data_IF_713006776730
#
_entry.id   IF_713006776730
#
_cell.length_a   1.000
_cell.length_b   1.000
_cell.length_c   1.000
_cell.angle_alpha   90.00
_cell.angle_beta   90.00
_cell.angle_gamma   90.00
#
_symmetry.space_group_name_H-M   'P 1'
#
loop_
_entity.id
_entity.type
_entity.pdbx_description
1 polymer ?
#
# COMPACT_ATOMS: atom_id res chain seq x y z
N UNK A 1 46.76 -15.80 -2.53
CA UNK A 1 45.91 -15.13 -3.34
C UNK A 1 44.79 -14.27 -2.39
N UNK A 2 44.68 -13.31 -2.71
CA UNK A 2 43.58 -12.42 -2.10
C UNK A 2 42.05 -12.54 -2.76
N UNK A 3 41.08 -12.74 -2.07
CA UNK A 3 39.83 -13.28 -2.70
C UNK A 3 39.09 -11.83 -3.22
N UNK A 4 38.68 -11.64 -4.29
CA UNK A 4 38.37 -10.20 -5.18
C UNK A 4 36.98 -10.17 -4.21
N UNK A 5 36.34 -9.71 -3.66
CA UNK A 5 35.23 -8.96 -3.42
C UNK A 5 34.45 -9.23 -4.76
N UNK A 6 32.82 -9.47 -4.44
CA UNK A 6 32.41 -9.25 -6.01
C UNK A 6 31.69 -8.11 -5.91
N UNK A 7 31.62 -7.26 -6.99
CA UNK A 7 30.61 -6.26 -7.34
C UNK A 7 28.89 -6.40 -7.31
N UNK A 8 28.05 -5.87 -6.34
CA UNK A 8 27.08 -6.24 -5.62
C UNK A 8 26.17 -5.50 -6.51
N UNK A 9 26.45 -4.49 -7.35
CA UNK A 9 26.00 -3.55 -8.17
C UNK A 9 24.87 -2.36 -7.16
N UNK A 10 24.03 -1.82 -7.88
CA UNK A 10 23.32 -0.40 -7.04
C UNK A 10 22.36 -1.40 -6.12
N UNK A 11 22.22 -0.96 -5.23
CA UNK A 11 20.87 -1.37 -4.26
C UNK A 11 20.11 -0.70 -3.74
N UNK A 12 18.90 -0.80 -3.26
CA UNK A 12 18.01 0.14 -3.38
C UNK A 12 17.16 -0.18 -1.48
N UNK A 13 17.47 0.87 -0.63
CA UNK A 13 16.84 0.44 0.78
C UNK A 13 15.60 -0.14 0.77
N UNK A 14 15.53 -1.19 1.27
CA UNK A 14 14.03 -1.51 1.21
C UNK A 14 12.85 -1.26 2.42
N UNK A 15 13.40 -0.45 3.31
CA UNK A 15 12.55 0.83 4.10
C UNK A 15 13.19 2.04 4.21
N UNK A 16 12.65 3.13 4.62
CA UNK A 16 13.32 4.09 5.27
C UNK A 16 11.58 4.43 6.39
N UNK A 17 12.86 5.11 7.63
CA UNK A 17 12.21 5.22 8.81
C UNK A 17 12.10 6.72 9.51
N UNK A 18 11.20 7.64 9.71
CA UNK A 18 11.25 8.88 9.98
C UNK A 18 10.15 9.10 11.44
N UNK A 19 10.07 9.89 12.15
CA UNK A 19 9.12 10.64 12.95
C UNK A 19 8.29 11.71 12.24
N UNK A 20 7.18 11.59 12.54
CA UNK A 20 6.21 12.62 12.42
C UNK A 20 5.75 12.66 13.96
N UNK A 21 5.95 14.24 14.30
CA UNK A 21 6.11 14.17 15.75
C UNK A 21 6.59 13.33 16.74
N UNK A 22 5.07 12.50 17.89
CA UNK A 22 5.95 11.03 18.65
C UNK A 22 5.70 9.96 17.29
N UNK A 23 4.98 9.55 16.62
CA UNK A 23 4.92 8.53 15.61
C UNK A 23 6.30 8.18 15.09
N UNK A 24 6.62 7.09 14.90
CA UNK A 24 7.35 6.47 13.92
C UNK A 24 7.17 6.42 12.46
N UNK A 25 6.97 6.56 11.34
CA UNK A 25 6.82 6.33 10.25
C UNK A 25 7.52 5.56 9.14
N UNK A 26 7.44 4.46 8.81
CA UNK A 26 7.79 3.53 8.26
C UNK A 26 7.56 2.99 6.84
N UNK A 27 7.70 3.27 5.69
CA UNK A 27 7.50 3.22 4.03
C UNK A 27 8.75 1.51 3.96
N UNK A 28 7.45 0.63 3.97
CA UNK A 28 8.44 -0.70 3.44
C UNK A 28 8.08 -1.09 1.65
N UNK A 29 9.40 -1.36 0.94
CA UNK A 29 9.24 -1.75 -0.13
C UNK A 29 8.66 -3.11 -0.10
N UNK A 30 7.51 -3.34 -1.04
CA UNK A 30 6.51 -4.56 -0.78
C UNK A 30 6.47 -5.20 -2.10
N UNK A 31 7.48 -4.31 -3.39
CA UNK A 31 7.91 -5.20 -4.59
C UNK A 31 7.63 -3.65 -5.49
N UNK A 32 8.01 -4.50 -6.76
CA UNK A 32 8.81 -3.40 -8.12
C UNK A 32 8.02 -4.45 -9.35
N UNK A 33 6.99 -3.47 -10.23
CA UNK A 33 6.39 -3.90 -11.34
C UNK A 33 7.35 -3.04 -12.57
N UNK A 34 8.11 -3.74 -13.56
CA UNK A 34 8.39 -3.18 -14.82
C UNK A 34 7.20 -2.95 -15.38
N UNK A 35 6.58 -1.73 -16.15
CA UNK A 35 5.48 -1.70 -17.11
C UNK A 35 6.14 -1.19 -18.49
N UNK A 36 5.71 -1.43 -19.78
CA UNK A 36 5.99 -1.19 -20.92
C UNK A 36 4.54 -0.39 -21.02
N UNK A 37 5.17 1.03 -22.13
CA UNK A 37 4.33 1.93 -22.53
C UNK A 37 3.34 2.32 -21.76
N UNK A 38 3.60 3.45 -20.72
CA UNK A 38 3.41 4.22 -19.69
C UNK A 38 2.09 4.90 -20.05
N UNK A 39 2.02 5.05 -21.28
CA UNK A 39 0.79 6.59 -22.05
C UNK A 39 -0.54 5.53 -21.29
N UNK A 40 -0.58 4.81 -21.95
CA UNK A 40 -1.88 3.53 -21.95
C UNK A 40 -2.36 3.66 -20.47
N UNK A 41 -1.26 3.82 -19.65
CA UNK A 41 -1.71 4.10 -17.82
C UNK A 41 -2.00 5.45 -17.59
N UNK A 42 -1.05 6.44 -17.40
CA UNK A 42 -0.88 7.39 -17.37
C UNK A 42 -1.40 9.17 -18.21
N UNK A 43 -1.82 8.78 -19.45
CA UNK A 43 -1.84 9.31 -20.29
C UNK A 43 -3.10 9.00 -21.87
N UNK A 44 -3.80 8.47 -21.29
CA UNK A 44 -4.81 8.04 -22.18
C UNK A 44 -5.58 9.25 -22.86
N UNK A 45 -5.77 9.93 -22.36
CA UNK A 45 -6.54 11.67 -22.79
C UNK A 45 -6.04 12.25 -23.39
N UNK A 46 -4.66 12.05 -23.99
CA UNK A 46 -3.83 12.89 -24.77
C UNK A 46 -2.64 12.25 -25.79
N UNK A 47 -2.43 12.86 -27.11
CA UNK A 47 -1.61 12.60 -28.03
C UNK A 47 -0.08 11.99 -27.63
N UNK A 48 0.06 10.97 -28.61
CA UNK A 48 2.02 10.32 -27.87
C UNK A 48 2.61 12.02 -28.26
N UNK A 49 2.58 12.40 -28.99
CA UNK A 49 3.29 13.94 -28.76
C UNK A 49 2.94 14.35 -27.68
N UNK A 50 2.08 15.16 -27.17
CA UNK A 50 2.20 15.35 -25.63
C UNK A 50 2.59 14.80 -24.56
N UNK A 51 1.98 13.45 -24.52
CA UNK A 51 2.74 12.38 -23.67
C UNK A 51 4.27 12.95 -23.30
N UNK A 52 4.78 12.54 -24.89
CA UNK A 52 6.20 12.37 -25.15
C UNK A 52 6.78 13.68 -24.88
N UNK A 53 6.52 14.89 -24.99
CA UNK A 53 6.70 16.48 -24.77
C UNK A 53 6.65 16.53 -23.42
N UNK A 54 5.64 16.27 -22.19
CA UNK A 54 5.55 16.26 -21.19
C UNK A 54 6.70 15.05 -20.20
N UNK A 55 6.26 13.91 -20.89
CA UNK A 55 7.70 12.82 -20.40
C UNK A 55 9.17 13.41 -20.40
N UNK A 56 9.17 14.14 -21.36
CA UNK A 56 11.13 14.60 -21.78
C UNK A 56 11.18 15.89 -20.90
N UNK A 57 10.11 16.77 -20.65
CA UNK A 57 10.17 17.75 -19.95
C UNK A 57 10.57 17.16 -18.55
N UNK A 58 10.12 15.83 -18.19
CA UNK A 58 10.46 15.31 -16.56
C UNK A 58 11.02 14.27 -16.41
N UNK A 59 12.18 14.12 -17.35
CA UNK A 59 13.18 13.33 -17.48
C UNK A 59 12.26 12.00 -17.53
N UNK A 60 11.31 11.33 -17.98
CA UNK A 60 10.62 10.10 -17.86
C UNK A 60 10.66 9.88 -19.15
N UNK A 61 11.12 8.35 -19.06
CA UNK A 61 10.40 7.12 -20.43
C UNK A 61 9.72 7.56 -20.67
N UNK A 62 9.07 7.19 -22.07
CA UNK A 62 8.10 6.89 -22.90
C UNK A 62 7.75 5.54 -23.03
N UNK A 63 8.67 4.25 -23.06
CA UNK A 63 8.44 2.98 -23.46
C UNK A 63 8.90 2.20 -22.64
N UNK A 64 8.63 3.01 -20.90
CA UNK A 64 8.87 1.77 -19.67
C UNK A 64 8.42 2.64 -18.82
N UNK A 65 8.08 2.30 -17.60
CA UNK A 65 8.21 2.93 -16.09
C UNK A 65 8.39 1.55 -14.96
N UNK A 66 8.62 1.87 -13.95
CA UNK A 66 8.66 0.90 -13.26
C UNK A 66 7.63 1.31 -12.03
N UNK A 67 6.85 0.37 -11.12
CA UNK A 67 5.77 0.77 -10.23
C UNK A 67 6.84 0.11 -8.94
N UNK A 68 6.31 0.43 -7.63
CA UNK A 68 6.76 0.21 -6.80
C UNK A 68 5.84 0.56 -5.70
N UNK A 69 5.34 -0.18 -5.23
CA UNK A 69 4.44 -0.49 -4.43
C UNK A 69 4.93 -0.55 -2.91
N UNK A 70 4.63 0.57 -1.99
CA UNK A 70 5.43 0.72 -0.25
C UNK A 70 4.48 1.14 0.45
N UNK A 71 3.68 -0.25 0.94
CA UNK A 71 2.95 0.31 2.25
C UNK A 71 3.46 0.83 3.21
N UNK A 72 2.92 1.08 4.06
CA UNK A 72 3.75 2.38 5.03
C UNK A 72 2.77 1.85 6.59
N UNK A 73 4.08 1.44 7.50
CA UNK A 73 3.63 1.21 8.85
C UNK A 73 3.90 3.04 9.75
N UNK A 74 3.05 2.85 10.66
CA UNK A 74 2.90 3.69 11.54
C UNK A 74 3.12 3.33 13.21
N UNK A 75 3.84 3.59 13.85
CA UNK A 75 3.99 2.78 14.93
C UNK A 75 3.43 4.08 16.28
N UNK A 76 2.75 4.01 16.98
CA UNK A 76 1.63 5.73 17.82
C UNK A 76 2.53 5.41 19.28
N UNK A 77 3.23 4.04 19.31
CA UNK A 77 3.74 4.10 20.92
C UNK A 77 2.61 2.61 21.16
N UNK A 78 1.28 2.77 20.91
CA UNK A 78 0.27 2.20 21.76
C UNK A 78 -0.07 0.92 20.28
N UNK A 79 0.15 0.98 19.32
CA UNK A 79 -0.76 0.59 17.93
C UNK A 79 0.28 0.58 17.18
N UNK A 80 0.56 -0.58 15.94
CA UNK A 80 1.40 -0.35 14.91
C UNK A 80 0.35 -0.64 14.16
N UNK A 81 0.50 -0.11 13.01
CA UNK A 81 -0.62 0.13 11.91
C UNK A 81 -0.52 0.47 10.72
N UNK A 82 -0.45 -0.17 9.59
CA UNK A 82 -0.36 -1.30 8.54
C UNK A 82 -0.88 -0.36 7.82
N UNK A 83 -0.72 0.59 6.77
CA UNK A 83 -1.80 1.01 5.39
C UNK A 83 -1.52 0.13 4.28
N UNK A 84 -2.27 -0.07 3.70
CA UNK A 84 -2.40 -1.09 2.51
C UNK A 84 -1.18 -2.05 2.58
N UNK A 85 -1.24 -3.20 2.16
CA UNK A 85 -0.85 -4.73 1.99
C UNK A 85 -0.27 -5.37 0.87
N UNK A 86 0.02 -4.30 -0.25
CA UNK A 86 0.84 -4.49 -1.17
C UNK A 86 -0.02 -5.82 -2.28
N UNK A 87 1.33 -6.25 -3.28
CA UNK A 87 0.43 -7.08 -4.49
C UNK A 87 0.33 -8.70 -4.14
N UNK A 88 1.18 -9.09 -2.87
CA UNK A 88 1.16 -10.12 -2.13
C UNK A 88 1.41 -10.42 -0.77
N UNK A 89 1.44 -11.56 0.05
CA UNK A 89 1.60 -11.90 1.68
C UNK A 89 2.69 -11.93 1.66
N UNK A 90 3.76 -12.31 0.74
CA UNK A 90 5.31 -12.95 0.85
C UNK A 90 6.36 -11.92 0.31
N UNK A 91 5.50 -10.99 -0.63
CA UNK A 91 6.70 -9.60 -0.69
C UNK A 91 6.43 -8.23 0.69
N UNK A 92 4.84 -8.64 1.38
CA UNK A 92 4.96 -7.35 2.35
C UNK A 92 5.43 -8.08 3.33
N UNK A 93 5.20 -9.09 3.92
CA UNK A 93 6.11 -10.10 4.90
C UNK A 93 7.22 -9.57 5.16
N UNK A 94 7.91 -10.27 3.86
CA UNK A 94 9.54 -9.94 3.67
C UNK A 94 10.44 -8.43 3.92
N UNK A 95 8.97 -7.59 3.07
CA UNK A 95 9.53 -6.00 3.87
C UNK A 95 9.86 -6.00 4.90
N UNK A 96 8.49 -5.82 5.96
CA UNK A 96 8.05 -5.64 7.24
C UNK A 96 9.48 -6.56 8.20
N UNK A 97 9.69 -7.49 7.51
CA UNK A 97 10.99 -8.61 8.31
C UNK A 97 12.71 -7.55 8.11
N UNK A 98 12.26 -7.05 6.69
CA UNK A 98 13.67 -6.44 6.64
C UNK A 98 13.76 -4.65 7.31
N UNK A 99 12.40 -4.34 7.88
CA UNK A 99 12.43 -2.88 8.45
C UNK A 99 12.57 -3.61 10.02
N UNK A 100 12.17 -4.87 10.70
CA UNK A 100 12.39 -5.13 11.74
C UNK A 100 11.02 -5.73 12.39
N UNK A 101 10.03 -5.64 11.78
CA UNK A 101 8.76 -6.00 11.87
C UNK A 101 8.17 -7.61 11.87
N UNK A 102 7.08 -8.11 12.61
CA UNK A 102 6.44 -9.72 11.98
C UNK A 102 5.11 -9.18 11.82
N UNK A 103 4.53 -9.56 11.04
CA UNK A 103 3.13 -9.78 10.85
C UNK A 103 2.52 -9.80 11.68
N UNK A 104 2.42 -10.39 12.92
CA UNK A 104 1.87 -10.56 14.12
C UNK A 104 2.16 -9.22 14.94
N UNK A 105 2.72 -8.65 15.00
CA UNK A 105 2.89 -7.26 15.67
C UNK A 105 1.96 -6.19 14.80
N UNK A 106 1.64 -6.17 14.11
CA UNK A 106 0.60 -5.69 13.36
C UNK A 106 -0.82 -5.85 13.95
N UNK A 107 -1.08 -4.47 14.87
CA UNK A 107 -2.29 -4.36 15.16
C UNK A 107 -3.57 -4.40 14.43
N UNK A 108 -3.57 -3.25 13.58
CA UNK A 108 -4.54 -2.36 12.60
C UNK A 108 -4.11 -3.10 11.18
N UNK A 109 -4.53 -3.30 10.26
CA UNK A 109 -4.58 -3.37 8.76
C UNK A 109 -5.78 -1.93 7.82
N UNK A 110 -4.99 -1.05 7.41
CA UNK A 110 -6.38 0.28 7.21
C UNK A 110 -5.85 0.03 5.31
N UNK A 111 -6.98 -0.07 4.90
CA UNK A 111 -7.02 0.10 3.18
C UNK A 111 -7.40 1.15 2.97
N UNK A 112 -6.36 2.07 1.81
CA UNK A 112 -6.81 2.93 1.18
C UNK A 112 -8.25 2.61 0.39
N UNK A 113 -7.85 1.62 -0.39
CA UNK A 113 -8.97 1.56 -1.77
C UNK A 113 -8.47 -0.26 -2.11
N UNK A 114 -9.59 -0.67 -2.53
CA UNK A 114 -8.83 -2.38 -3.03
C UNK A 114 -8.72 -2.71 -4.30
N UNK A 115 -8.10 -1.74 -4.70
CA UNK A 115 -7.12 -2.68 -6.09
C UNK A 115 -6.29 -3.49 -5.78
N UNK A 116 -5.98 -4.11 -6.41
CA UNK A 116 -4.90 -5.45 -6.26
C UNK A 116 -3.60 -5.28 -5.37
N UNK A 117 -3.40 -4.63 -5.49
CA UNK A 117 -1.66 -4.03 -5.24
C UNK A 117 -2.13 -2.81 -3.52
N UNK A 118 -2.89 -3.22 -3.02
CA UNK A 118 -3.56 -2.89 -1.81
C UNK A 118 -4.02 -3.74 -1.00
N UNK A 119 -4.79 -4.87 -1.46
CA UNK A 119 -5.51 -5.61 -0.67
C UNK A 119 -4.76 -7.39 -1.10
N UNK A 120 -3.90 -7.43 -1.53
CA UNK A 120 -3.13 -8.70 -2.14
C UNK A 120 -2.54 -9.65 -1.59
N UNK A 121 -1.81 -8.49 -0.05
CA UNK A 121 -1.25 -9.03 0.69
C UNK A 121 -2.28 -9.35 2.25
N UNK A 122 -3.35 -9.20 1.93
CA UNK A 122 -4.07 -9.92 2.90
C UNK A 122 -4.53 -11.09 3.56
N UNK A 123 -4.39 -11.87 2.75
CA UNK A 123 -4.47 -13.48 2.77
C UNK A 123 -3.15 -14.18 2.36
N UNK A 124 -2.84 -15.40 2.69
CA UNK A 124 -1.82 -15.83 2.43
C UNK A 124 -2.01 -17.40 2.60
N UNK A 125 -1.89 -18.59 1.49
CA UNK A 125 -2.79 -19.85 1.71
C UNK A 125 -4.34 -19.63 1.94
N UNK A 126 -4.99 -18.87 2.21
CA UNK A 126 -6.36 -19.11 2.85
C UNK A 126 -6.28 -18.51 4.58
N UNK A 127 -5.67 -17.80 4.79
CA UNK A 127 -5.20 -17.36 6.41
C UNK A 127 -5.00 -16.24 6.32
N UNK A 128 -5.30 -15.26 7.33
CA UNK A 128 -4.91 -13.84 7.12
C UNK A 128 -3.79 -13.80 7.67
N UNK A 129 -3.21 -12.92 6.90
CA UNK A 129 -1.36 -12.55 6.71
C UNK A 129 -1.10 -12.22 8.27
N UNK A 130 -2.22 -11.29 8.47
CA UNK A 130 -1.76 -10.95 9.92
C UNK A 130 -2.85 -10.75 10.87
N UNK A 131 -2.63 -12.26 11.84
CA UNK A 131 -3.79 -12.77 12.41
C UNK A 131 -4.11 -11.95 13.85
N UNK A 132 -3.60 -11.16 14.25
CA UNK A 132 -4.34 -10.51 15.45
C UNK A 132 -4.38 -8.84 14.99
N UNK A 133 -4.03 -8.26 13.84
CA UNK A 133 -4.90 -7.32 13.54
C UNK A 133 -6.18 -7.17 13.14
N UNK A 134 -6.99 -6.10 13.74
CA UNK A 134 -8.15 -5.63 12.80
C UNK A 134 -8.06 -4.68 11.78
N UNK A 135 -9.25 -5.10 11.01
CA UNK A 135 -9.03 -4.35 9.50
C UNK A 135 -10.04 -3.02 9.51
N UNK A 136 -9.62 -2.03 8.70
CA UNK A 136 -10.03 -0.68 8.77
C UNK A 136 -10.16 -0.07 7.25
N UNK A 137 -11.28 0.51 6.84
CA UNK A 137 -11.64 0.21 5.43
C UNK A 137 -12.75 1.41 5.50
N UNK A 138 -12.82 2.50 3.93
CA UNK A 138 -13.84 3.27 4.27
C UNK A 138 -15.36 2.00 3.99
N UNK A 139 -16.59 2.93 4.20
CA UNK A 139 -17.63 2.27 4.22
C UNK A 139 -18.12 1.87 2.58
N UNK A 140 -18.12 2.96 1.98
CA UNK A 140 -18.14 3.40 0.55
C UNK A 140 -17.41 2.47 -0.38
N UNK A 141 -16.21 2.43 -0.17
CA UNK A 141 -15.35 1.66 -0.85
C UNK A 141 -15.42 -0.26 -0.58
N UNK A 142 -15.98 -0.58 0.45
CA UNK A 142 -16.09 -2.05 1.10
C UNK A 142 -17.49 -1.99 -0.02
N UNK A 143 -18.82 -1.31 0.32
CA UNK A 143 -19.78 -1.87 -0.74
C UNK A 143 -20.32 -1.33 -1.65
N UNK A 144 -19.21 -0.54 -2.28
CA UNK A 144 -18.45 -0.42 -4.33
C UNK A 144 -18.22 -2.05 -4.54
N UNK A 145 -17.13 -2.75 -3.53
CA UNK A 145 -16.35 -3.55 -4.30
C UNK A 145 -17.08 -5.03 -4.24
N UNK A 146 -17.93 -4.61 -2.92
CA UNK A 146 -18.81 -6.16 -2.45
C UNK A 146 -20.02 -6.05 -3.10
N UNK A 147 -20.16 -5.36 -3.84
CA UNK A 147 -21.39 -5.15 -5.04
C UNK A 147 -21.67 -5.69 -6.24
N UNK A 148 -19.53 -5.71 -6.80
CA UNK A 148 -18.97 -5.74 -7.92
C UNK A 148 -18.46 -6.77 -8.12
N UNK A 149 -18.38 -7.68 -9.24
CA UNK A 149 -18.08 -9.38 -9.27
C UNK A 149 -16.53 -9.30 -9.26
N UNK A 150 -15.63 -9.31 -8.52
CA UNK A 150 -14.35 -8.73 -8.35
C UNK A 150 -13.76 -10.35 -7.72
N UNK A 151 -12.69 -10.91 -8.37
CA UNK A 151 -12.08 -11.80 -7.67
C UNK A 151 -11.05 -11.62 -6.46
N UNK A 152 -10.55 -10.58 -6.85
CA UNK A 152 -9.29 -10.54 -5.58
C UNK A 152 -10.12 -9.86 -4.64
N UNK A 153 -11.43 -9.19 -4.50
CA UNK A 153 -11.89 -8.58 -3.05
C UNK A 153 -12.39 -9.77 -2.68
N UNK A 154 -13.24 -10.73 -3.40
CA UNK A 154 -13.60 -11.73 -2.81
C UNK A 154 -12.74 -13.14 -2.24
N UNK A 155 -11.54 -13.20 -3.11
CA UNK A 155 -10.31 -14.06 -2.23
C UNK A 155 -9.82 -13.36 -1.27
N UNK A 156 -9.81 -12.40 -1.15
CA UNK A 156 -8.63 -11.29 -0.11
C UNK A 156 -9.66 -10.66 1.05
N UNK A 157 -10.67 -9.85 0.66
CA UNK A 157 -11.41 -9.03 1.59
C UNK A 157 -12.50 -9.42 2.04
N UNK A 158 -13.27 -10.43 1.37
CA UNK A 158 -14.74 -11.18 1.43
C UNK A 158 -14.25 -12.19 3.21
N UNK A 159 -13.48 -12.79 3.31
CA UNK A 159 -13.26 -13.53 4.40
C UNK A 159 -12.76 -12.66 5.41
N UNK A 160 -12.64 -11.31 5.54
CA UNK A 160 -12.05 -10.46 6.86
C UNK A 160 -13.26 -9.57 7.04
N UNK A 161 -14.45 -9.95 6.48
CA UNK A 161 -15.54 -9.10 6.86
C UNK A 161 -15.96 -8.91 8.32
N UNK A 162 -15.85 -9.91 8.49
CA UNK A 162 -16.45 -9.74 10.29
C UNK A 162 -15.66 -9.57 11.13
N UNK A 163 -13.95 -9.26 10.40
CA UNK A 163 -13.14 -8.31 11.44
C UNK A 163 -12.58 -6.96 11.27
N UNK A 164 -13.62 -6.30 9.99
CA UNK A 164 -13.57 -5.18 9.74
C UNK A 164 -14.26 -3.75 10.29
N UNK A 165 -13.72 -2.53 10.73
CA UNK A 165 -14.88 -1.60 10.73
C UNK A 165 -14.47 -0.67 10.31
N UNK A 166 -15.95 -0.28 9.72
CA UNK A 166 -15.97 0.48 8.76
C UNK A 166 -16.24 2.26 8.71
N UNK A 167 -15.27 3.39 8.24
CA UNK A 167 -15.16 4.45 8.56
C UNK A 167 -16.00 5.45 7.26
N UNK A 168 -17.16 6.58 7.66
CA UNK A 168 -17.13 7.30 6.82
C UNK A 168 -16.17 8.88 6.74
N UNK A 169 -16.32 9.62 6.10
CA UNK A 169 -15.60 10.77 6.47
C UNK A 169 -15.58 11.50 7.96
N UNK A 170 -14.17 11.32 8.05
CA UNK A 170 -13.60 12.33 9.10
C UNK A 170 -13.42 10.60 10.64
N UNK A 171 -13.87 9.42 9.99
CA UNK A 171 -13.73 8.77 10.76
C UNK A 171 -12.64 8.52 11.69
N UNK A 172 -12.21 8.01 13.03
CA UNK A 172 -11.14 7.93 13.54
C UNK A 172 -10.56 6.22 13.23
N UNK A 173 -9.01 6.08 13.27
CA UNK A 173 -8.46 4.74 13.25
C UNK A 173 -8.29 4.59 14.36
N UNK A 174 -7.12 5.36 15.05
CA UNK A 174 -6.82 5.31 16.48
C UNK A 174 -6.65 7.01 16.65
N UNK A 175 -6.37 7.18 18.08
CA UNK A 175 -5.95 8.31 18.13
C UNK A 175 -4.64 9.35 17.34
N UNK A 176 -4.81 10.45 16.66
CA UNK A 176 -4.05 11.18 15.84
C UNK A 176 -3.91 10.31 14.40
N UNK A 177 -4.98 9.86 14.29
CA UNK A 177 -4.65 8.98 12.56
C UNK A 177 -6.70 9.06 12.61
N UNK A 178 -7.12 10.00 11.34
CA UNK A 178 -7.92 9.90 10.81
C UNK A 178 -8.35 9.77 9.23
N UNK A 179 -9.01 8.97 8.84
CA UNK A 179 -9.88 8.90 7.73
C UNK A 179 -10.68 10.06 6.90
N UNK A 180 -10.19 10.68 6.07
CA UNK A 180 -10.91 11.64 4.82
C UNK A 180 -11.71 10.64 3.71
N UNK A 181 -12.44 11.26 3.02
CA UNK A 181 -12.88 11.03 1.68
C UNK A 181 -12.09 11.64 0.83
N UNK A 182 -11.41 10.53 -0.10
CA UNK A 182 -10.95 10.84 -0.89
C UNK A 182 -11.72 10.47 -2.93
N UNK A 183 -12.40 10.97 -2.76
CA UNK A 183 -13.10 9.52 -4.40
C UNK A 183 -12.50 9.98 -5.57
N UNK A 184 -12.88 8.79 -6.16
CA UNK A 184 -12.59 9.66 -7.81
C UNK A 184 -11.55 8.49 -8.14
N UNK A 185 -10.81 7.74 -7.56
CA UNK A 185 -9.70 6.61 -7.86
C UNK A 185 -10.41 5.24 -8.14
N UNK A 186 -10.89 5.09 -6.36
CA UNK A 186 -12.10 4.51 -6.60
C UNK A 186 -13.38 5.33 -5.99
N UNK A 187 -14.37 4.72 -6.44
CA UNK A 187 -15.61 5.22 -5.65
C UNK A 187 -15.87 5.41 -3.97
N UNK A 188 -15.21 4.81 -3.75
CA UNK A 188 -14.66 5.04 -2.09
C UNK A 188 -13.61 5.26 -1.42
N UNK A 189 -12.75 5.33 -2.41
CA UNK A 189 -11.01 5.69 -2.02
C UNK A 189 -11.35 6.87 -0.54
N UNK A 190 -10.01 6.40 0.13
CA UNK A 190 -10.05 7.29 1.36
C UNK A 190 -8.22 7.48 1.64
N UNK A 191 -7.73 8.85 2.05
CA UNK A 191 -6.83 9.13 2.51
C UNK A 191 -6.41 8.95 4.08
N UNK A 192 -5.69 9.32 4.79
CA UNK A 192 -5.55 9.30 5.88
C UNK A 192 -4.38 10.52 6.28
N UNK A 193 -5.07 11.38 7.42
CA UNK A 193 -4.26 12.25 8.22
C UNK A 193 -3.71 11.38 9.54
N UNK A 194 -2.57 11.56 9.70
CA UNK A 194 -1.49 11.61 10.22
C UNK A 194 -0.94 12.65 11.39
N UNK A 195 -2.01 12.70 12.61
CA UNK A 195 -1.49 14.19 13.55
C UNK A 195 -0.77 13.40 14.98
N UNK A 196 0.44 14.13 15.09
CA UNK A 196 0.78 13.66 16.66
C UNK A 196 1.80 14.80 16.87
N UNK A 197 1.38 15.36 18.38
CA UNK A 197 1.82 16.31 19.07
C UNK A 197 3.45 16.40 19.09
#
# INVERSE_FOLDING_TARGET
AQAEAPMLGPSMANHRRFMIGDFEVTTILGGTVPRDNPQGIFGMNVSEEEFAAVSAQNFLSTDASRFFFTPTLVNTGAELVLFDTGLNAAATTGALASAGYTADQVDIVVLTHMHGDHIGGLMNEGAPTFPNARYVTGQVEYDHWAGAENEGFEANVRPMADKMTFLGDGGDVVSGITGMAAFGHTPGHMVYRIDSA
#
